data_IF_936302257860
#
_entry.id   IF_936302257860
#
_cell.length_a   1.000
_cell.length_b   1.000
_cell.length_c   1.000
_cell.angle_alpha   90.00
_cell.angle_beta   90.00
_cell.angle_gamma   90.00
#
_symmetry.space_group_name_H-M   'P 1'
#
loop_
_entity.id
_entity.type
_entity.pdbx_description
1 polymer ?
#
# COMPACT_ATOMS: atom_id res chain seq x y z
N UNK A 1 -23.08 -1.87 6.09
CA UNK A 1 -23.53 -1.01 4.84
C UNK A 1 -21.91 -0.98 4.31
N UNK A 2 -22.09 -1.62 2.58
CA UNK A 2 -20.78 -1.18 1.89
C UNK A 2 -20.57 0.59 2.14
N UNK A 3 -19.30 0.70 1.86
CA UNK A 3 -18.80 1.92 2.08
C UNK A 3 -18.33 2.54 0.51
N UNK A 4 -18.67 3.19 -0.20
CA UNK A 4 -17.87 3.02 -1.64
C UNK A 4 -16.80 3.91 -1.52
N UNK A 5 -15.64 4.58 -2.03
CA UNK A 5 -15.13 5.65 -2.12
C UNK A 5 -16.18 6.71 -3.25
N UNK A 6 -17.15 6.14 -4.30
CA UNK A 6 -18.13 7.40 -4.13
C UNK A 6 -19.63 8.01 -3.29
N UNK A 7 -19.07 7.38 -2.24
CA UNK A 7 -20.35 7.77 -1.12
C UNK A 7 -20.85 9.26 -1.09
N UNK A 8 -19.76 10.13 -1.43
CA UNK A 8 -19.41 11.44 -1.39
C UNK A 8 -19.66 12.77 -2.19
N UNK A 9 -20.30 11.23 -3.43
CA UNK A 9 -19.95 12.26 -4.74
C UNK A 9 -21.31 12.89 -5.14
N UNK A 10 -22.35 12.52 -4.58
CA UNK A 10 -23.39 13.79 -4.62
C UNK A 10 -23.32 15.02 -4.09
N UNK A 11 -22.72 15.03 -2.60
CA UNK A 11 -22.50 16.22 -2.23
C UNK A 11 -21.45 17.12 -2.81
N UNK A 12 -20.51 16.36 -3.40
CA UNK A 12 -19.49 17.49 -4.79
C UNK A 12 -20.05 17.86 -5.46
N UNK A 13 -21.31 17.27 -6.14
CA UNK A 13 -22.29 17.91 -7.34
C UNK A 13 -22.94 18.98 -6.66
N UNK A 14 -23.25 18.52 -5.34
CA UNK A 14 -24.48 19.57 -4.33
C UNK A 14 -23.98 21.22 -4.06
N UNK A 15 -22.26 21.02 -4.04
CA UNK A 15 -21.50 22.09 -2.67
C UNK A 15 -22.29 21.82 -0.98
N UNK A 16 -23.02 20.42 -0.97
CA UNK A 16 -22.90 20.35 0.48
C UNK A 16 -22.03 20.17 1.34
N UNK A 17 -22.05 20.90 2.20
CA UNK A 17 -21.05 20.64 3.53
C UNK A 17 -21.07 18.86 3.99
N UNK A 18 -20.27 18.65 4.33
CA UNK A 18 -20.61 17.01 4.95
C UNK A 18 -20.34 17.38 6.08
N UNK A 19 -21.10 17.32 7.09
CA UNK A 19 -20.79 17.23 8.61
C UNK A 19 -20.28 15.77 9.17
N UNK A 20 -19.95 15.02 8.48
CA UNK A 20 -19.74 13.31 9.06
C UNK A 20 -19.32 12.54 7.53
N UNK A 21 -18.12 12.19 8.07
CA UNK A 21 -17.96 11.18 7.45
C UNK A 21 -18.12 9.88 7.62
N UNK A 22 -19.34 8.89 6.82
CA UNK A 22 -19.20 7.66 7.06
C UNK A 22 -18.15 6.51 6.85
N UNK A 23 -16.95 6.20 5.85
CA UNK A 23 -16.25 5.93 5.70
C UNK A 23 -15.40 5.64 7.10
N UNK A 24 -15.30 3.75 7.59
CA UNK A 24 -14.70 3.77 8.91
C UNK A 24 -12.99 3.42 8.44
N UNK A 25 -12.33 2.87 9.22
CA UNK A 25 -10.94 2.23 8.87
C UNK A 25 -11.18 0.86 8.51
N UNK A 26 -12.10 0.11 9.41
CA UNK A 26 -12.82 -1.02 8.67
C UNK A 26 -12.67 -0.71 7.21
N UNK A 27 -13.36 -0.37 6.87
CA UNK A 27 -13.77 -0.24 5.47
C UNK A 27 -12.45 -0.28 4.51
N UNK A 28 -11.65 0.94 4.54
CA UNK A 28 -10.08 1.33 4.53
C UNK A 28 -9.62 -0.19 4.60
N UNK A 29 -9.34 -0.79 5.19
CA UNK A 29 -8.72 -2.31 5.14
C UNK A 29 -9.59 -3.39 4.37
N UNK A 30 -10.67 -2.93 4.22
CA UNK A 30 -11.41 -4.14 3.10
C UNK A 30 -10.81 -3.63 2.22
N UNK A 31 -11.24 -2.22 1.45
CA UNK A 31 -10.68 -1.34 0.25
C UNK A 31 -9.48 -2.04 0.15
N UNK A 32 -7.90 -2.18 1.09
CA UNK A 32 -6.85 -2.53 0.65
C UNK A 32 -6.46 -4.11 1.03
N UNK A 33 -7.71 -5.10 1.18
CA UNK A 33 -7.82 -6.06 0.92
C UNK A 33 -8.92 -6.83 -0.25
N UNK A 34 -9.88 -7.25 0.68
CA UNK A 34 -10.92 -8.32 -0.18
C UNK A 34 -11.49 -7.35 -1.13
N UNK A 35 -11.71 -6.28 -0.99
CA UNK A 35 -12.47 -5.47 -2.23
C UNK A 35 -11.50 -5.09 -3.01
N UNK A 36 -9.97 -5.08 -2.74
CA UNK A 36 -9.24 -5.06 -3.52
C UNK A 36 -8.77 -6.48 -4.80
N UNK A 37 -8.79 -7.74 -4.03
CA UNK A 37 -9.26 -8.98 -4.64
C UNK A 37 -10.87 -9.10 -5.68
N UNK A 38 -11.51 -8.44 -5.29
CA UNK A 38 -12.84 -8.57 -5.83
C UNK A 38 -12.32 -7.47 -7.58
N UNK A 39 -11.95 -6.70 -7.32
CA UNK A 39 -11.55 -5.67 -8.46
C UNK A 39 -10.64 -6.61 -9.59
N UNK A 40 -9.69 -7.22 -8.57
CA UNK A 40 -8.66 -8.06 -9.30
C UNK A 40 -9.12 -9.39 -10.20
N UNK A 41 -10.48 -10.11 -9.55
CA UNK A 41 -11.06 -10.95 -9.90
C UNK A 41 -10.17 -12.43 -9.13
N UNK A 42 -9.98 -11.94 -7.99
CA UNK A 42 -9.02 -13.09 -7.08
C UNK A 42 -10.43 -13.36 -6.12
N UNK A 43 -11.08 -12.88 -5.60
CA UNK A 43 -11.74 -12.69 -4.69
C UNK A 43 -11.84 -14.25 -4.08
N UNK A 44 -12.51 -14.75 -4.77
CA UNK A 44 -12.02 -16.27 -4.76
C UNK A 44 -10.76 -17.77 -3.66
N UNK A 45 -9.92 -16.54 -3.59
CA UNK A 45 -8.11 -16.94 -4.06
C UNK A 45 -7.77 -16.19 -2.70
N UNK A 46 -7.77 -15.18 -2.86
CA UNK A 46 -7.27 -14.38 -1.55
C UNK A 46 -8.14 -12.67 -1.09
N UNK A 47 -7.52 -12.10 -0.40
CA UNK A 47 -8.24 -10.69 0.19
C UNK A 47 -8.63 -11.26 1.42
N UNK A 48 -8.61 -11.74 1.72
CA UNK A 48 -9.25 -12.97 2.94
C UNK A 48 -8.71 -13.99 3.77
N UNK A 49 -8.74 -13.78 5.54
CA UNK A 49 -8.29 -15.26 5.78
C UNK A 49 -9.35 -15.89 5.91
N UNK A 50 -9.49 -16.99 5.45
CA UNK A 50 -10.49 -17.95 5.10
C UNK A 50 -10.13 -19.02 4.78
N UNK A 51 -10.52 -20.13 5.54
CA UNK A 51 -10.74 -21.98 4.94
C UNK A 51 -10.71 -21.82 3.64
N UNK A 52 -9.27 -22.52 2.28
CA UNK A 52 -9.36 -22.76 1.77
C UNK A 52 -9.06 -21.47 0.44
N UNK A 53 -8.40 -20.11 1.01
CA UNK A 53 -7.70 -19.29 0.15
C UNK A 53 -6.92 -19.51 0.78
N UNK A 54 -5.34 -18.84 -0.55
CA UNK A 54 -4.44 -18.67 -0.30
C UNK A 54 -3.41 -18.21 0.88
N UNK A 55 -2.61 -18.73 1.36
CA UNK A 55 -1.78 -17.61 2.98
C UNK A 55 -1.13 -16.90 2.64
N UNK A 56 -2.01 -15.49 1.93
CA UNK A 56 -0.97 -14.43 1.52
C UNK A 56 -1.52 -13.38 2.96
N UNK A 57 -0.39 -13.04 3.52
CA UNK A 57 -0.31 -12.32 5.19
C UNK A 57 0.32 -11.39 4.93
N UNK A 58 0.56 -10.57 6.19
CA UNK A 58 1.06 -9.40 6.12
C UNK A 58 1.29 -9.28 7.55
N UNK A 59 2.12 -9.84 8.41
CA UNK A 59 2.09 -9.70 9.93
C UNK A 59 3.21 -8.21 10.28
N UNK A 60 2.32 -7.54 11.44
CA UNK A 60 3.04 -6.30 11.70
C UNK A 60 3.68 -6.43 12.90
N UNK A 61 4.57 -5.92 13.35
CA UNK A 61 5.11 -5.44 14.55
C UNK A 61 4.64 -4.54 15.58
N UNK A 62 3.49 -4.56 16.43
CA UNK A 62 2.64 -3.73 17.53
C UNK A 62 3.55 -3.41 18.58
N UNK A 63 4.93 -4.21 18.72
CA UNK A 63 5.76 -3.01 19.73
C UNK A 63 6.52 -2.27 19.87
N UNK A 64 6.28 -1.92 18.76
CA UNK A 64 7.15 -0.59 17.77
C UNK A 64 6.15 0.83 18.66
N UNK A 65 6.84 1.85 18.89
CA UNK A 65 6.51 2.99 19.46
C UNK A 65 5.49 3.88 18.94
N UNK A 66 5.40 3.82 17.32
CA UNK A 66 4.61 4.16 16.50
C UNK A 66 3.13 3.52 16.55
N UNK A 67 2.79 2.08 17.74
CA UNK A 67 1.78 1.78 17.79
C UNK A 67 1.38 1.92 19.21
N UNK A 68 2.72 2.32 20.23
CA UNK A 68 2.08 2.06 21.54
C UNK A 68 1.23 3.51 22.27
N UNK A 69 0.10 3.27 23.01
CA UNK A 69 -0.55 2.08 23.04
C UNK A 69 -1.68 1.62 22.30
N UNK A 70 -1.54 0.86 22.17
CA UNK A 70 -2.02 -0.11 21.06
C UNK A 70 -3.81 -0.17 21.39
N UNK A 71 -4.39 0.69 21.19
CA UNK A 71 -5.52 0.70 21.55
C UNK A 71 -6.67 0.22 20.60
N UNK A 72 -6.44 0.81 19.24
CA UNK A 72 -7.79 0.01 18.54
C UNK A 72 -6.55 0.07 17.31
N UNK A 73 -6.54 -1.47 16.70
CA UNK A 73 -5.65 -2.09 15.99
C UNK A 73 -5.86 -1.68 14.64
N UNK A 74 -7.17 -1.57 14.28
CA UNK A 74 -7.75 -1.41 13.01
C UNK A 74 -7.46 0.54 12.75
N UNK A 75 -8.22 0.91 13.53
CA UNK A 75 -7.41 2.19 13.86
C UNK A 75 -6.14 2.93 13.39
N UNK A 76 -5.13 2.42 14.31
CA UNK A 76 -3.72 2.88 14.35
C UNK A 76 -3.41 2.22 13.13
N UNK A 77 -3.48 0.46 12.26
CA UNK A 77 -2.92 0.18 10.66
C UNK A 77 -3.42 1.29 9.64
N UNK A 78 -4.79 1.77 9.97
CA UNK A 78 -4.68 2.76 9.27
C UNK A 78 -4.21 4.55 9.39
N UNK A 79 -4.36 4.80 10.73
CA UNK A 79 -3.68 5.80 10.48
C UNK A 79 -2.02 6.09 11.02
N UNK A 80 -1.58 5.18 11.80
CA UNK A 80 -0.49 5.17 12.45
C UNK A 80 0.49 4.20 11.09
N UNK A 81 0.42 3.06 10.97
CA UNK A 81 1.58 2.11 10.11
C UNK A 81 2.15 2.12 9.32
N UNK A 82 3.24 1.99 8.78
CA UNK A 82 4.05 2.00 7.92
C UNK A 82 4.82 1.13 7.13
N UNK A 83 5.27 0.70 6.24
CA UNK A 83 5.83 -0.17 5.66
C UNK A 83 7.11 -0.98 6.62
N UNK A 84 7.62 0.07 7.70
CA UNK A 84 8.48 -0.29 8.34
C UNK A 84 8.42 -1.41 9.35
N UNK A 85 6.99 -1.44 9.50
CA UNK A 85 6.24 -2.56 10.74
C UNK A 85 5.55 -3.54 10.35
N UNK A 86 6.41 -4.16 8.99
CA UNK A 86 5.68 -5.31 8.15
C UNK A 86 7.22 -5.89 9.09
N UNK A 87 6.78 -7.05 9.80
CA UNK A 87 7.59 -8.29 10.13
C UNK A 87 8.03 -9.13 9.02
N UNK A 88 6.85 -9.87 8.95
CA UNK A 88 6.29 -11.00 8.27
C UNK A 88 5.25 -10.72 7.05
N UNK A 89 5.89 -11.40 5.55
CA UNK A 89 5.19 -11.40 4.74
C UNK A 89 5.15 -12.94 4.29
N UNK A 90 3.87 -13.61 3.96
CA UNK A 90 3.71 -15.12 3.15
C UNK A 90 2.93 -15.02 1.93
N UNK A 91 3.41 -15.10 1.06
CA UNK A 91 2.64 -15.33 -0.56
C UNK A 91 2.37 -16.83 -0.61
N UNK A 92 0.69 -17.46 -0.71
CA UNK A 92 0.75 -18.48 -0.90
C UNK A 92 1.40 -19.57 -0.06
N UNK A 93 1.72 -18.83 1.50
CA UNK A 93 2.00 -19.86 2.64
C UNK A 93 3.28 -19.58 2.37
N UNK A 94 4.29 -19.23 1.30
CA UNK A 94 5.72 -19.13 1.40
C UNK A 94 6.14 -17.68 1.97
N UNK A 95 7.04 -18.16 2.82
CA UNK A 95 7.39 -16.51 3.61
C UNK A 95 8.27 -16.00 3.24
N UNK A 96 8.59 -14.92 2.37
CA UNK A 96 8.90 -13.64 1.53
C UNK A 96 9.34 -12.39 2.16
N UNK A 97 9.08 -12.15 3.42
CA UNK A 97 10.04 -11.61 4.10
C UNK A 97 9.78 -12.32 5.61
N UNK A 98 10.94 -11.56 6.35
CA UNK A 98 11.01 -12.59 7.21
C UNK A 98 11.95 -11.38 8.67
N UNK A 99 10.95 -11.31 9.45
CA UNK A 99 11.77 -10.07 10.49
C UNK A 99 12.45 -9.20 10.09
N UNK A 100 11.66 -7.93 8.68
CA UNK A 100 11.71 -7.14 8.69
C UNK A 100 12.88 -7.20 6.94
N UNK A 101 13.48 -8.04 7.27
CA UNK A 101 13.92 -8.62 6.02
C UNK A 101 13.95 -9.07 4.80
N UNK A 102 14.07 -9.11 3.60
CA UNK A 102 13.01 -9.79 2.26
C UNK A 102 13.76 -10.84 2.39
N UNK A 103 13.34 -12.36 1.93
CA UNK A 103 13.92 -13.33 2.26
C UNK A 103 14.31 -13.87 0.33
N UNK A 104 15.56 -14.02 0.18
CA UNK A 104 16.12 -14.53 -1.02
C UNK A 104 16.34 -13.34 -1.96
N UNK A 105 16.67 -12.25 -1.30
CA UNK A 105 16.91 -10.68 -2.12
C UNK A 105 17.95 -10.20 -2.11
N UNK A 106 18.87 -10.17 -2.98
CA UNK A 106 20.06 -9.89 -3.05
C UNK A 106 19.55 -7.61 -3.08
N UNK A 107 19.71 -7.35 -2.08
CA UNK A 107 19.25 -6.15 -1.81
C UNK A 107 20.80 -5.10 -2.27
N UNK A 108 21.76 -5.48 -2.52
CA UNK A 108 22.34 -4.15 -3.32
C UNK A 108 22.42 -4.69 -4.73
N UNK A 109 22.31 -5.59 -5.01
CA UNK A 109 22.56 -5.49 -6.47
C UNK A 109 20.54 -5.20 -6.96
N UNK A 110 19.40 -5.40 -6.28
CA UNK A 110 18.53 -4.26 -6.42
C UNK A 110 18.75 -3.16 -6.74
N UNK A 111 19.36 -2.36 -6.18
CA UNK A 111 19.23 -1.13 -5.83
C UNK A 111 20.22 -0.74 -7.19
N UNK A 112 21.89 -1.44 -7.45
CA UNK A 112 22.38 -1.01 -8.33
C UNK A 112 21.57 -1.01 -9.69
N UNK A 113 20.49 -2.32 -10.39
CA UNK A 113 19.52 -2.67 -11.18
C UNK A 113 18.85 -1.10 -11.17
N UNK A 114 18.18 -0.76 -10.23
CA UNK A 114 17.40 0.40 -9.96
C UNK A 114 18.05 1.84 -10.76
N UNK A 115 19.74 2.14 -10.20
CA UNK A 115 20.51 2.76 -10.22
C UNK A 115 20.85 2.95 -11.79
N UNK A 116 21.47 1.88 -12.63
CA UNK A 116 21.39 0.96 -13.84
C UNK A 116 20.21 1.93 -14.66
N UNK A 117 19.17 1.37 -14.36
CA UNK A 117 17.75 1.88 -15.68
C UNK A 117 17.75 3.41 -15.19
N UNK A 118 17.56 3.83 -13.83
CA UNK A 118 17.85 5.69 -14.07
C UNK A 118 18.98 5.78 -15.10
N UNK A 119 20.32 5.41 -14.87
CA UNK A 119 21.41 6.25 -15.45
C UNK A 119 20.64 6.12 -17.45
N UNK A 120 20.48 4.56 -17.40
CA UNK A 120 20.00 4.50 -19.14
C UNK A 120 18.96 5.96 -19.19
N UNK A 121 17.60 6.03 -18.54
CA UNK A 121 16.69 6.80 -18.80
C UNK A 121 17.35 8.21 -18.90
N UNK A 122 18.80 8.66 -18.16
CA UNK A 122 19.01 9.88 -18.05
C UNK A 122 19.89 10.04 -19.45
N UNK A 123 20.63 8.94 -19.77
CA UNK A 123 21.10 8.99 -20.78
C UNK A 123 20.23 9.25 -22.47
N UNK A 124 19.11 9.18 -22.24
CA UNK A 124 18.50 9.40 -23.38
C UNK A 124 17.62 10.56 -23.39
N UNK A 125 18.09 11.55 -22.18
CA UNK A 125 16.98 12.80 -22.15
C UNK A 125 18.50 13.72 -21.18
N UNK A 126 19.14 14.10 -22.64
CA UNK A 126 20.32 15.15 -22.49
C UNK A 126 20.00 16.48 -21.13
N UNK A 127 18.54 16.99 -21.28
CA UNK A 127 18.16 17.93 -20.54
C UNK A 127 17.99 17.66 -18.71
N UNK A 128 17.78 16.37 -18.66
CA UNK A 128 17.53 15.62 -16.99
C UNK A 128 18.67 16.13 -15.93
N UNK A 129 18.80 16.36 -15.11
CA UNK A 129 19.28 16.49 -13.76
C UNK A 129 19.32 15.91 -12.59
N UNK A 130 19.52 15.46 -11.81
CA UNK A 130 19.73 14.45 -10.40
C UNK A 130 20.21 15.28 -9.15
N UNK A 131 19.58 16.71 -9.60
CA UNK A 131 20.39 18.15 -8.70
C UNK A 131 19.27 18.29 -7.60
N UNK A 132 17.71 18.05 -8.20
CA UNK A 132 16.85 18.61 -7.67
C UNK A 132 15.82 19.69 -8.33
N UNK A 133 16.80 20.27 -9.26
CA UNK A 133 16.84 21.36 -10.24
C UNK A 133 15.78 21.32 -11.42
N UNK A 134 15.73 19.80 -11.79
CA UNK A 134 14.66 19.04 -13.28
C UNK A 134 14.12 18.98 -12.88
N UNK A 135 12.61 19.11 -14.04
CA UNK A 135 11.45 18.86 -13.96
C UNK A 135 11.22 18.82 -14.91
N UNK A 136 10.82 17.32 -15.78
CA UNK A 136 10.12 16.78 -16.59
C UNK A 136 8.97 17.88 -17.34
N UNK A 137 9.00 18.35 -18.77
CA UNK A 137 7.82 19.32 -18.69
C UNK A 137 6.62 18.29 -19.24
N UNK A 138 5.89 19.32 -18.39
CA UNK A 138 4.50 18.61 -18.10
C UNK A 138 3.60 18.91 -19.51
N UNK A 139 3.58 18.00 -19.81
CA UNK A 139 2.76 17.73 -21.14
C UNK A 139 0.90 18.31 -20.46
N UNK A 140 0.59 19.16 -21.09
CA UNK A 140 -0.55 20.22 -20.82
C UNK A 140 -1.61 19.45 -22.29
N UNK A 141 -1.92 18.77 -22.18
CA UNK A 141 -3.21 18.21 -22.64
C UNK A 141 -4.06 19.51 -23.37
#
# INVERSE_FOLDING_TARGET
READALDNAPSVDTGEVLERISLTCADVVQFATIDGAHAAGLAGTTGSIAVGKAADIVVLDDRSLALTPLNNPIGSLVYSAHPGLVRDVFVQGRRVKKDGELVGVDIARLKADAESSRSYLLGEMPEARLDGTWHPALVTA
#
